data_IF_216646079731
#
_entry.id   IF_216646079731
#
_cell.length_a   1.000
_cell.length_b   1.000
_cell.length_c   1.000
_cell.angle_alpha   90.00
_cell.angle_beta   90.00
_cell.angle_gamma   90.00
#
_symmetry.space_group_name_H-M   'P 1'
#
loop_
_entity.id
_entity.type
_entity.pdbx_description
1 polymer ?
#
# COMPACT_ATOMS: atom_id res chain seq x y z
N UNK A 1 -5.98 -0.04 1.30
CA UNK A 1 -5.33 1.26 0.32
C UNK A 1 -5.37 1.40 -1.47
N UNK A 2 -5.84 2.34 -2.20
CA UNK A 2 -5.90 2.98 -3.47
C UNK A 2 -4.69 3.20 -4.03
N UNK A 3 -3.74 2.83 -4.97
CA UNK A 3 -2.14 3.57 -5.41
C UNK A 3 -3.01 4.22 -7.17
N UNK A 4 -2.65 5.03 -7.37
CA UNK A 4 -2.72 5.50 -8.49
C UNK A 4 -1.54 5.85 -9.22
N UNK A 5 -0.54 5.74 -9.91
CA UNK A 5 0.62 5.55 -10.74
C UNK A 5 0.41 6.47 -12.27
N UNK A 6 0.62 7.97 -12.44
CA UNK A 6 0.38 8.20 -13.95
C UNK A 6 1.73 7.80 -14.59
N UNK A 7 1.49 8.48 -15.74
CA UNK A 7 2.62 8.44 -16.96
C UNK A 7 3.79 9.70 -16.68
N UNK A 8 3.44 10.21 -15.85
CA UNK A 8 4.10 11.10 -15.23
C UNK A 8 5.24 11.09 -14.38
N UNK A 9 5.07 9.61 -13.48
CA UNK A 9 5.59 9.23 -12.44
C UNK A 9 5.40 10.17 -11.39
N UNK A 10 4.12 10.43 -11.30
CA UNK A 10 3.51 10.86 -10.09
C UNK A 10 2.35 9.67 -9.60
N UNK A 11 2.66 9.40 -8.09
CA UNK A 11 2.19 8.82 -7.32
C UNK A 11 1.28 9.22 -6.41
N UNK A 12 -0.30 8.43 -6.64
CA UNK A 12 -1.25 8.88 -5.34
C UNK A 12 -1.77 7.89 -4.88
N UNK A 13 -1.08 7.85 -2.98
CA UNK A 13 -1.45 6.27 -2.60
C UNK A 13 -2.96 7.22 -1.98
N UNK A 14 -3.86 6.73 -1.58
CA UNK A 14 -5.41 6.39 -0.67
C UNK A 14 -5.18 5.59 0.48
N UNK A 15 -5.10 5.94 1.87
CA UNK A 15 -5.34 4.82 2.59
C UNK A 15 -6.07 5.22 3.58
N UNK A 16 -7.52 4.15 3.09
CA UNK A 16 -8.69 4.03 4.05
C UNK A 16 -8.28 3.64 5.85
N UNK A 17 -8.90 4.54 6.30
CA UNK A 17 -8.40 4.29 7.52
C UNK A 17 -9.09 5.09 8.99
N UNK A 18 -9.51 3.83 10.12
CA UNK A 18 -10.61 4.76 10.75
C UNK A 18 -9.85 5.56 11.75
N UNK A 19 -8.74 5.81 12.06
CA UNK A 19 -7.87 7.34 12.23
C UNK A 19 -7.56 8.45 11.61
N UNK A 20 -7.88 8.14 10.09
CA UNK A 20 -7.97 9.65 9.82
C UNK A 20 -8.65 10.97 10.62
N UNK A 21 -7.80 12.05 10.89
CA UNK A 21 -8.26 12.76 11.95
C UNK A 21 -7.99 13.06 13.22
N UNK A 22 -7.12 11.49 13.53
CA UNK A 22 -7.10 11.38 15.12
C UNK A 22 -5.37 11.19 15.35
N UNK A 23 -4.88 11.69 14.65
CA UNK A 23 -3.22 11.76 15.20
C UNK A 23 -3.43 12.85 16.59
N UNK A 24 -2.20 12.13 17.04
CA UNK A 24 -1.87 13.34 18.65
C UNK A 24 -3.13 12.47 19.74
N UNK A 25 -4.55 11.85 19.02
CA UNK A 25 -5.10 11.93 19.98
C UNK A 25 -5.15 10.45 21.08
N UNK A 26 -5.02 9.75 20.47
CA UNK A 26 -5.10 8.55 21.69
C UNK A 26 -3.08 8.36 21.91
N UNK A 27 -2.88 7.17 22.78
CA UNK A 27 -1.57 7.03 23.21
C UNK A 27 -1.14 5.48 23.34
N UNK A 28 0.03 5.05 23.00
CA UNK A 28 0.47 3.84 23.50
C UNK A 28 1.57 3.42 23.68
N UNK A 29 2.83 2.89 25.03
CA UNK A 29 3.39 2.94 25.96
C UNK A 29 3.66 4.45 26.13
N UNK A 30 2.76 5.01 26.93
CA UNK A 30 2.50 6.42 27.05
C UNK A 30 3.50 7.30 26.10
N UNK A 31 3.34 7.31 24.91
CA UNK A 31 3.59 8.51 24.08
C UNK A 31 2.74 8.52 23.08
N UNK A 32 2.49 9.35 22.38
CA UNK A 32 1.34 9.75 21.33
C UNK A 32 1.01 8.77 20.40
N UNK A 33 0.23 8.40 19.73
CA UNK A 33 0.23 7.72 18.54
C UNK A 33 -0.27 8.97 17.18
N UNK A 34 0.67 8.58 16.71
CA UNK A 34 0.99 9.87 15.16
C UNK A 34 0.90 8.78 14.12
N UNK A 35 0.76 9.44 12.79
CA UNK A 35 0.99 8.50 11.41
C UNK A 35 1.89 7.89 11.23
N UNK A 36 2.25 7.06 10.69
CA UNK A 36 3.38 6.74 10.43
C UNK A 36 3.61 7.36 8.94
N UNK A 37 5.08 6.59 8.79
CA UNK A 37 5.44 6.58 7.21
C UNK A 37 4.91 6.29 6.14
N UNK A 38 4.93 6.26 4.96
CA UNK A 38 4.13 5.48 4.06
C UNK A 38 5.74 4.75 3.17
N UNK A 39 5.97 3.37 3.46
CA UNK A 39 7.17 2.59 3.02
C UNK A 39 6.64 2.38 1.49
N UNK A 40 7.47 2.22 1.23
CA UNK A 40 7.20 2.05 -0.59
C UNK A 40 8.55 0.71 -0.50
N UNK A 41 8.64 0.05 -1.01
CA UNK A 41 9.29 -1.54 -1.91
C UNK A 41 9.39 -1.84 -3.13
N UNK A 42 10.77 -1.97 -4.24
CA UNK A 42 10.44 -2.83 -5.24
C UNK A 42 11.04 -4.24 -5.62
N UNK A 43 10.56 -4.96 -4.30
CA UNK A 43 11.18 -6.52 -3.98
C UNK A 43 10.25 -7.03 -2.85
N UNK A 44 11.40 -7.75 -2.19
CA UNK A 44 11.69 -7.94 -0.87
C UNK A 44 11.54 -7.38 0.41
N UNK A 45 12.34 -5.85 -0.19
CA UNK A 45 12.18 -4.87 0.78
C UNK A 45 11.84 -3.47 0.71
N UNK A 46 11.74 -2.85 1.76
CA UNK A 46 11.56 -1.44 2.00
C UNK A 46 12.44 -0.29 1.59
N UNK A 47 12.60 0.07 0.43
CA UNK A 47 13.70 0.60 -0.52
C UNK A 47 13.75 1.96 -0.36
N UNK A 48 12.61 2.52 -0.05
CA UNK A 48 12.62 3.92 0.24
C UNK A 48 11.03 3.91 1.07
N UNK A 49 10.87 5.40 1.51
CA UNK A 49 9.78 5.41 2.41
C UNK A 49 9.52 7.40 1.89
N UNK A 50 8.26 7.69 2.02
CA UNK A 50 8.14 8.88 1.72
C UNK A 50 7.66 9.52 3.40
N UNK A 51 8.55 9.94 3.81
CA UNK A 51 8.70 10.58 5.17
C UNK A 51 7.18 11.82 5.08
N UNK A 52 6.29 11.62 6.49
CA UNK A 52 5.73 12.92 6.66
C UNK A 52 6.47 13.85 7.52
N UNK A 53 5.87 14.96 7.59
CA UNK A 53 6.59 16.37 8.08
C UNK A 53 5.27 16.32 9.11
N UNK A 54 5.84 16.96 10.27
CA UNK A 54 4.61 16.88 11.17
C UNK A 54 3.51 15.85 11.66
N UNK A 55 3.69 14.64 11.52
CA UNK A 55 3.02 13.86 11.88
C UNK A 55 1.93 13.77 12.47
N UNK A 56 1.67 14.90 13.54
CA UNK A 56 0.64 15.56 14.91
C UNK A 56 -0.36 16.36 14.11
N UNK A 57 -0.06 16.59 12.72
CA UNK A 57 -1.15 17.39 11.71
C UNK A 57 -2.23 16.41 11.32
N UNK A 58 -3.36 16.99 11.43
CA UNK A 58 -4.60 16.27 11.24
C UNK A 58 -5.77 16.52 10.02
N UNK A 59 -5.05 17.25 8.85
CA UNK A 59 -5.23 17.69 7.84
C UNK A 59 -4.43 17.82 6.63
N UNK A 60 -3.06 17.53 7.26
CA UNK A 60 -2.10 17.49 6.21
C UNK A 60 -0.72 18.17 6.30
N UNK A 61 -0.14 18.17 4.94
CA UNK A 61 1.46 19.18 5.23
C UNK A 61 2.57 18.25 4.12
N UNK A 62 3.92 18.84 4.41
CA UNK A 62 4.54 17.97 3.24
C UNK A 62 5.38 16.88 3.46
N UNK A 63 5.59 16.24 2.98
CA UNK A 63 6.39 15.17 3.27
C UNK A 63 7.81 15.26 2.03
N UNK A 64 8.96 14.12 2.59
CA UNK A 64 9.64 14.08 1.52
C UNK A 64 9.95 12.16 1.48
N UNK A 65 10.12 11.99 0.23
CA UNK A 65 10.58 10.90 -0.58
C UNK A 65 12.23 10.41 -0.22
N UNK A 66 12.16 9.87 0.14
CA UNK A 66 13.65 9.06 1.14
C UNK A 66 14.24 7.55 0.82
N UNK A 67 15.05 7.67 0.39
CA UNK A 67 15.71 6.06 -0.14
C UNK A 67 16.49 5.52 0.94
N UNK A 68 16.05 4.49 1.29
CA UNK A 68 16.72 3.48 2.47
C UNK A 68 18.31 3.81 2.97
N UNK A 69 19.09 3.76 1.61
CA UNK A 69 20.32 3.93 1.59
C UNK A 69 20.81 5.54 1.92
N UNK A 70 20.16 6.17 2.06
CA UNK A 70 20.12 7.06 2.75
C UNK A 70 19.57 7.77 4.10
N UNK A 71 19.19 6.83 4.90
CA UNK A 71 18.36 6.79 6.21
C UNK A 71 19.21 6.45 7.27
N UNK A 72 18.65 6.57 8.42
CA UNK A 72 19.56 5.87 9.70
C UNK A 72 18.76 4.66 9.83
N UNK A 73 17.81 4.14 9.21
CA UNK A 73 17.13 3.21 9.16
C UNK A 73 15.38 2.99 9.40
N UNK A 74 14.94 2.09 10.37
CA UNK A 74 13.62 1.78 10.08
C UNK A 74 13.48 2.05 11.81
N UNK A 75 12.35 2.66 12.20
CA UNK A 75 11.65 3.17 13.57
C UNK A 75 10.45 1.82 13.27
N UNK A 76 10.50 1.11 14.32
CA UNK A 76 9.66 -0.06 14.86
C UNK A 76 8.77 0.64 15.87
N UNK A 77 8.15 0.03 16.26
CA UNK A 77 6.73 0.39 17.07
C UNK A 77 7.51 0.59 18.34
N UNK A 78 8.43 -0.79 18.72
CA UNK A 78 9.51 -0.71 20.02
C UNK A 78 10.04 0.55 20.06
N UNK A 79 11.29 1.14 19.36
CA UNK A 79 11.65 2.08 19.31
C UNK A 79 10.98 3.66 19.57
N UNK A 80 9.84 3.65 18.92
CA UNK A 80 9.30 5.18 18.29
C UNK A 80 8.51 5.08 19.41
N UNK A 81 7.60 4.43 20.23
CA UNK A 81 7.05 4.46 22.09
C UNK A 81 8.02 3.85 22.91
N UNK A 82 9.09 3.56 22.95
CA UNK A 82 10.09 2.95 23.71
C UNK A 82 9.41 2.00 24.65
N UNK A 83 8.71 1.04 24.00
CA UNK A 83 7.78 0.12 24.67
C UNK A 83 8.02 -1.20 24.36
N UNK A 84 7.70 -2.71 25.56
CA UNK A 84 8.19 -3.70 25.65
C UNK A 84 7.13 -4.39 25.36
N UNK A 85 5.43 -3.82 24.82
CA UNK A 85 4.43 -4.38 24.27
C UNK A 85 4.61 -5.46 23.42
N UNK A 86 3.43 -5.57 23.14
CA UNK A 86 3.04 -6.66 21.36
C UNK A 86 3.20 -6.00 20.50
N UNK A 87 3.33 -6.30 19.17
CA UNK A 87 4.17 -5.74 17.69
C UNK A 87 5.37 -5.11 17.92
N UNK A 88 6.48 -5.34 18.75
CA UNK A 88 7.49 -4.37 18.76
C UNK A 88 8.07 -4.55 17.03
N UNK A 89 8.18 -5.40 16.39
CA UNK A 89 8.92 -5.06 14.90
C UNK A 89 8.46 -4.86 13.84
N UNK A 90 7.22 -4.13 14.43
CA UNK A 90 6.00 -4.00 13.35
C UNK A 90 7.25 -2.74 12.65
N UNK A 91 7.53 -1.60 11.32
CA UNK A 91 7.92 -1.13 10.87
C UNK A 91 6.80 0.27 10.82
N UNK A 92 7.06 1.41 11.28
CA UNK A 92 5.95 2.36 11.03
C UNK A 92 6.55 3.99 10.79
N UNK A 93 7.44 3.80 10.64
CA UNK A 93 8.64 4.98 10.03
C UNK A 93 9.92 4.68 9.66
N UNK A 94 10.56 5.56 9.46
CA UNK A 94 11.70 6.12 8.56
C UNK A 94 12.55 6.83 10.29
N UNK A 95 13.34 6.00 10.04
CA UNK A 95 15.04 7.07 11.25
C UNK A 95 15.14 7.84 9.81
N UNK A 96 15.41 9.41 10.44
CA UNK A 96 16.45 10.05 9.54
C UNK A 96 16.55 11.52 9.73
N UNK A 97 17.98 11.98 9.98
CA UNK A 97 18.45 13.31 9.79
C UNK A 97 18.01 14.33 9.04
N UNK A 98 18.48 15.33 9.54
CA UNK A 98 17.44 16.56 8.50
C UNK A 98 17.97 17.13 7.43
N UNK A 99 19.46 16.39 7.69
CA UNK A 99 20.43 16.85 6.25
C UNK A 99 20.00 15.93 4.93
N UNK A 100 19.20 14.96 4.49
CA UNK A 100 18.50 13.72 3.92
C UNK A 100 17.42 14.58 3.10
N UNK A 101 16.73 15.39 3.54
CA UNK A 101 15.68 16.17 2.80
C UNK A 101 16.07 16.75 1.76
N UNK A 102 15.38 16.83 0.36
CA UNK A 102 15.34 17.27 -1.01
C UNK A 102 14.12 17.90 -1.30
N UNK A 103 14.60 19.39 -2.10
CA UNK A 103 13.23 19.66 -2.28
C UNK A 103 12.76 19.08 -3.57
N UNK A 104 13.53 18.02 -3.90
CA UNK A 104 13.54 17.67 -5.56
C UNK A 104 12.58 16.19 -5.19
N UNK A 105 12.44 15.90 -3.82
CA UNK A 105 11.92 14.58 -3.34
C UNK A 105 10.38 14.55 -2.65
N UNK A 106 10.40 16.36 -2.76
CA UNK A 106 9.17 17.01 -1.69
C UNK A 106 7.92 16.46 -2.51
N UNK A 107 6.67 16.08 -1.76
CA UNK A 107 5.67 16.26 -1.90
C UNK A 107 4.50 16.33 -0.72
N UNK A 108 3.39 16.03 -0.98
CA UNK A 108 2.72 16.26 -0.40
C UNK A 108 1.86 15.35 0.77
N UNK A 109 0.95 15.10 1.82
CA UNK A 109 -0.02 14.33 2.29
C UNK A 109 -1.23 15.51 3.19
N UNK A 110 -2.16 14.82 2.97
CA UNK A 110 -3.22 15.02 3.23
C UNK A 110 -4.80 14.38 4.04
N UNK A 111 -5.54 14.97 5.12
CA UNK A 111 -6.32 14.15 5.89
C UNK A 111 -7.56 14.13 5.75
N UNK A 112 -8.69 13.44 5.07
CA UNK A 112 -10.00 13.94 4.96
C UNK A 112 -10.92 12.84 5.05
N UNK A 113 -11.97 12.38 5.27
CA UNK A 113 -12.92 11.63 4.62
C UNK A 113 -12.92 10.30 5.27
N UNK A 114 -11.92 9.94 6.19
CA UNK A 114 -11.49 8.47 6.40
C UNK A 114 -10.54 8.15 5.89
N UNK A 115 -9.47 8.83 4.72
CA UNK A 115 -8.63 8.92 4.26
C UNK A 115 -7.28 9.67 4.62
N UNK A 116 -6.30 9.17 4.32
CA UNK A 116 -5.13 9.70 4.56
C UNK A 116 -4.09 9.16 2.54
N UNK A 117 -4.00 10.83 2.39
CA UNK A 117 -3.50 10.87 0.85
C UNK A 117 -2.24 11.00 0.65
N UNK A 118 -1.84 10.41 0.15
CA UNK A 118 -0.22 10.98 0.03
C UNK A 118 0.21 10.77 -1.53
N UNK A 119 0.73 12.53 -2.14
CA UNK A 119 1.20 12.54 -3.66
C UNK A 119 2.34 13.16 -3.32
N UNK A 120 3.31 12.20 -4.38
CA UNK A 120 4.89 12.43 -4.72
C UNK A 120 4.97 12.06 -5.65
N UNK A 121 6.34 12.34 -6.33
CA UNK A 121 6.46 12.23 -8.02
C UNK A 121 8.32 10.74 -7.94
N UNK A 122 7.32 10.15 -8.30
CA UNK A 122 9.10 8.91 -8.15
C UNK A 122 9.99 8.83 -9.46
N UNK A 123 9.84 9.73 -10.38
CA UNK A 123 11.10 10.10 -11.41
C UNK A 123 12.25 9.89 -10.72
N UNK A 124 12.61 10.83 -9.50
CA UNK A 124 14.20 10.74 -8.93
C UNK A 124 14.63 9.17 -8.58
N UNK A 125 13.43 8.33 -8.39
CA UNK A 125 14.15 6.94 -7.60
C UNK A 125 14.61 6.23 -8.56
N UNK A 126 15.55 5.27 -8.28
CA UNK A 126 16.44 4.08 -9.11
C UNK A 126 15.73 2.99 -9.26
N UNK A 127 14.52 2.64 -9.39
CA UNK A 127 13.79 1.66 -9.49
C UNK A 127 14.22 0.72 -10.67
N UNK A 128 14.82 -0.26 -9.78
CA UNK A 128 15.48 -1.42 -10.01
C UNK A 128 14.16 -1.90 -11.76
N UNK A 129 13.24 -2.18 -10.63
CA UNK A 129 12.13 -3.01 -12.24
C UNK A 129 10.56 -1.51 -11.52
N UNK A 130 10.51 -0.63 -12.23
CA UNK A 130 9.42 0.30 -12.56
C UNK A 130 8.05 -0.57 -12.57
N UNK A 131 8.45 -1.72 -12.93
CA UNK A 131 6.69 -2.89 -13.24
C UNK A 131 5.84 -2.42 -11.90
N UNK A 132 6.21 -3.14 -10.82
CA UNK A 132 5.68 -3.02 -9.76
C UNK A 132 6.15 -2.17 -8.77
N UNK A 133 5.91 -1.42 -7.29
CA UNK A 133 5.77 -0.99 -6.28
C UNK A 133 4.59 -1.31 -5.22
N UNK A 134 5.49 -2.02 -3.83
CA UNK A 134 4.44 -2.06 -3.15
C UNK A 134 4.86 -1.32 -2.06
N UNK A 135 3.65 -0.59 -0.94
CA UNK A 135 3.22 0.25 -0.22
C UNK A 135 2.66 -0.39 0.95
N UNK A 136 3.25 0.28 1.72
CA UNK A 136 2.93 -0.31 3.66
C UNK A 136 3.07 1.12 4.09
N UNK A 137 1.94 1.09 4.83
CA UNK A 137 1.28 2.29 5.80
C UNK A 137 1.07 1.73 6.99
N UNK A 138 0.82 2.17 8.38
CA UNK A 138 0.43 2.13 9.62
C UNK A 138 0.57 3.22 10.01
N UNK A 139 -0.30 3.30 11.23
CA UNK A 139 0.35 3.93 12.53
C UNK A 139 1.31 4.00 12.91
N UNK A 140 1.64 4.62 13.89
CA UNK A 140 3.18 4.33 14.50
C UNK A 140 2.56 3.40 16.01
N UNK A 141 1.76 2.76 16.62
CA UNK A 141 0.85 2.00 17.23
C UNK A 141 0.80 0.41 16.35
N UNK A 142 1.17 0.46 15.16
CA UNK A 142 0.45 -0.36 14.49
C UNK A 142 -0.55 -1.24 14.71
N UNK A 143 -1.47 -0.52 14.91
CA UNK A 143 -3.01 -1.49 15.41
C UNK A 143 -3.40 -2.24 14.10
N UNK A 144 -3.27 -1.30 12.90
CA UNK A 144 -3.68 -2.07 11.59
C UNK A 144 -2.66 -1.92 10.64
N UNK A 145 -2.36 -2.42 9.93
CA UNK A 145 -1.21 -2.53 9.20
C UNK A 145 -2.05 -2.24 7.42
N UNK A 146 -1.71 -1.68 6.30
CA UNK A 146 -2.47 -1.58 5.34
C UNK A 146 -1.81 -1.16 3.83
N UNK A 147 -1.53 -2.42 2.98
CA UNK A 147 -0.64 -2.76 2.55
C UNK A 147 -1.56 -2.31 0.76
N UNK A 148 -0.34 -2.46 -0.13
CA UNK A 148 -0.99 -1.67 -1.41
C UNK A 148 0.07 -2.24 -2.75
N UNK A 149 -0.13 -2.55 -3.86
CA UNK A 149 0.53 -2.75 -4.99
C UNK A 149 0.01 -1.61 -6.06
N UNK A 150 1.00 -0.97 -6.72
CA UNK A 150 0.17 -0.37 -8.18
C UNK A 150 1.68 -1.02 -8.77
N UNK A 151 1.60 -0.80 -10.06
CA UNK A 151 1.78 -1.62 -11.40
C UNK A 151 2.09 -0.09 -12.51
N UNK A 152 3.66 0.46 -12.51
CA UNK A 152 3.77 1.43 -13.41
C UNK A 152 3.45 1.60 -14.50
N UNK A 153 3.29 2.90 -15.24
CA UNK A 153 2.79 2.90 -16.44
C UNK A 153 3.37 1.87 -17.86
N UNK A 154 4.09 1.43 -17.49
CA UNK A 154 5.38 0.35 -18.60
C UNK A 154 4.77 -1.27 -17.70
N UNK A 155 4.15 -1.30 -16.79
CA UNK A 155 3.96 -2.77 -16.28
C UNK A 155 2.54 -3.02 -17.11
N UNK A 156 2.61 -3.71 -17.72
CA UNK A 156 1.49 -4.43 -18.11
C UNK A 156 0.60 -5.04 -17.72
N UNK A 157 -0.43 -4.59 -17.73
CA UNK A 157 -2.14 -4.80 -17.33
C UNK A 157 -2.34 -6.21 -17.95
N UNK A 158 -1.72 -7.21 -18.06
CA UNK A 158 -1.95 -8.73 -17.68
C UNK A 158 -2.61 -9.09 -16.18
N UNK A 159 -4.09 -8.31 -15.78
CA UNK A 159 -4.98 -9.10 -15.27
C UNK A 159 -4.92 -10.18 -16.11
N UNK A 160 -4.58 -11.07 -15.28
CA UNK A 160 -5.44 -13.33 -16.47
C UNK A 160 -6.60 -12.90 -16.15
N UNK A 161 -6.92 -13.13 -17.60
CA UNK A 161 -8.46 -13.18 -17.63
C UNK A 161 -9.33 -13.99 -16.80
N UNK A 162 -10.42 -13.19 -15.72
CA UNK A 162 -10.93 -14.28 -15.17
C UNK A 162 -11.20 -15.38 -14.90
N UNK A 163 -10.17 -16.39 -13.84
CA UNK A 163 -10.85 -17.53 -14.60
C UNK A 163 -12.19 -17.87 -13.96
N UNK A 164 -13.00 -17.58 -13.26
CA UNK A 164 -14.50 -17.32 -14.04
C UNK A 164 -15.21 -17.11 -15.06
N UNK A 165 -14.60 -16.86 -16.59
CA UNK A 165 -14.91 -16.88 -17.42
C UNK A 165 -14.53 -18.72 -18.15
N UNK A 166 -13.37 -19.27 -17.26
CA UNK A 166 -13.53 -20.57 -17.85
C UNK A 166 -13.83 -21.10 -17.36
N UNK A 167 -14.45 -21.14 -15.95
CA UNK A 167 -15.22 -22.29 -15.28
C UNK A 167 -16.62 -21.64 -15.28
N UNK A 168 -17.17 -20.18 -15.96
CA UNK A 168 -18.64 -20.57 -16.71
C UNK A 168 -18.88 -21.58 -18.06
N UNK A 169 -17.55 -20.79 -18.81
CA UNK A 169 -17.82 -21.63 -20.11
C UNK A 169 -17.36 -22.86 -19.96
N UNK A 170 -17.05 -24.01 -18.80
CA UNK A 170 -16.80 -25.41 -18.33
C UNK A 170 -17.88 -25.86 -17.74
N UNK A 171 -18.72 -25.14 -16.71
CA UNK A 171 -20.27 -25.24 -16.54
C UNK A 171 -20.40 -25.51 -17.53
N UNK A 172 -20.45 -24.43 -18.89
CA UNK A 172 -22.28 -24.63 -19.61
C UNK A 172 -21.59 -26.03 -20.69
N UNK A 173 -20.46 -25.71 -20.90
CA UNK A 173 -20.37 -27.30 -21.89
C UNK A 173 -20.91 -28.53 -21.19
N UNK A 174 -20.23 -28.71 -19.61
CA UNK A 174 -20.49 -30.04 -18.49
C UNK A 174 -22.41 -30.24 -18.77
N UNK A 175 -23.13 -28.98 -18.51
CA UNK A 175 -24.52 -29.39 -19.06
C UNK A 175 -25.04 -29.22 -20.16
N UNK A 176 -24.36 -28.50 -21.10
CA UNK A 176 -24.69 -29.47 -22.32
C UNK A 176 -24.75 -30.52 -22.73
N UNK A 177 -23.44 -31.33 -22.19
CA UNK A 177 -23.00 -32.83 -22.50
C UNK A 177 -24.43 -33.69 -22.00
N UNK A 178 -24.53 -33.52 -20.43
CA UNK A 178 -25.37 -34.18 -19.44
C UNK A 178 -26.27 -34.17 -20.32
N UNK A 179 -27.17 -33.03 -20.46
CA UNK A 179 -28.55 -32.47 -21.01
C UNK A 179 -29.02 -33.60 -22.53
N UNK A 180 -27.43 -33.66 -23.69
CA UNK A 180 -27.89 -34.34 -24.48
C UNK A 180 -27.32 -36.09 -24.57
N UNK A 181 -27.03 -35.83 -23.57
CA UNK A 181 -26.83 -37.83 -22.89
C UNK A 181 -28.18 -38.53 -22.08
N UNK A 182 -29.40 -37.35 -21.97
CA UNK A 182 -30.79 -37.85 -21.15
C UNK A 182 -31.58 -38.08 -22.39
N UNK A 183 -31.54 -37.59 -23.37
CA UNK A 183 -32.57 -37.40 -24.43
C UNK A 183 -31.77 -38.64 -25.32
N UNK A 184 -31.03 -39.35 -25.32
CA UNK A 184 -30.63 -40.43 -26.33
C UNK A 184 -31.01 -41.72 -25.52
N UNK A 185 -31.51 -41.58 -24.29
CA UNK A 185 -31.99 -42.88 -23.36
C UNK A 185 -33.68 -42.79 -23.84
N UNK A 186 -33.78 -42.00 -24.31
CA UNK A 186 -35.55 -42.66 -24.41
C UNK A 186 -36.06 -42.60 -25.52
N UNK A 187 -35.33 -43.57 -26.35
CA UNK A 187 -35.41 -43.69 -27.75
C UNK A 187 -35.15 -45.14 -28.12
N UNK A 188 -35.40 -45.68 -27.02
CA UNK A 188 -35.52 -47.54 -27.43
C UNK A 188 -36.88 -48.06 -26.30
N UNK A 189 -37.89 -47.96 -26.66
CA UNK A 189 -38.99 -48.77 -26.62
C UNK A 189 -39.83 -48.57 -28.01
N UNK A 190 -39.99 -49.99 -29.02
CA UNK A 190 -40.34 -49.54 -29.91
C UNK A 190 -40.88 -50.69 -29.87
#
# INVERSE_FOLDING_TARGET
MNVNWNSNDDITVDVYTAFAGKSNTYYYGGSKILYGDLMIGTGSSWDYAFHIHNKTSNSGGDGWLIDYANSDGYLEVQDYHNTYESRKTEIVALAHGSNQLSASNQGSWSVGNGVLSFSFNVSSLNLADPAQLAFRWAMTCANDIITGVARGPGGGNQVPEPAALALILSGLFGLGFVRRRRNRNNCVEA
#
